data_IF_651776441684
#
_entry.id   IF_651776441684
#
_cell.length_a   1.000
_cell.length_b   1.000
_cell.length_c   1.000
_cell.angle_alpha   90.00
_cell.angle_beta   90.00
_cell.angle_gamma   90.00
#
_symmetry.space_group_name_H-M   'P 1'
#
loop_
_entity.id
_entity.type
_entity.pdbx_description
1 polymer ?
#
# COMPACT_ATOMS: atom_id res chain seq x y z
N UNK A 1 3.93 -23.33 -5.33
CA UNK A 1 4.01 -22.89 -4.00
C UNK A 1 2.29 -23.05 -3.72
N UNK A 2 2.19 -22.87 -2.36
CA UNK A 2 0.97 -24.10 -1.71
C UNK A 2 0.33 -22.63 -1.11
N UNK A 3 -0.26 -22.27 -1.22
CA UNK A 3 -1.35 -21.44 -1.17
C UNK A 3 -2.22 -21.49 0.09
N UNK A 4 -2.08 -21.50 1.07
CA UNK A 4 -3.21 -22.17 1.82
C UNK A 4 -3.93 -20.57 2.51
N UNK A 5 -5.55 -20.52 1.62
CA UNK A 5 -6.05 -19.61 2.21
C UNK A 5 -7.31 -20.00 3.28
N UNK A 6 -6.96 -20.90 3.79
CA UNK A 6 -7.66 -21.15 5.03
C UNK A 6 -7.87 -20.02 6.35
N UNK A 7 -8.64 -20.29 6.90
CA UNK A 7 -9.24 -19.44 7.88
C UNK A 7 -8.89 -19.56 9.20
N UNK A 8 -7.48 -19.98 9.49
CA UNK A 8 -6.89 -20.85 10.27
C UNK A 8 -6.30 -19.43 11.01
N UNK A 9 -7.47 -19.45 12.72
CA UNK A 9 -7.06 -18.29 13.31
C UNK A 9 -5.75 -19.24 14.37
N UNK A 10 -4.61 -18.00 14.81
CA UNK A 10 -3.47 -18.38 15.34
C UNK A 10 -3.34 -17.34 16.30
N UNK A 11 -4.37 -16.56 16.91
CA UNK A 11 -4.32 -15.96 18.20
C UNK A 11 -4.09 -16.77 19.05
N UNK A 12 -3.08 -16.27 20.07
CA UNK A 12 -2.53 -16.59 21.17
C UNK A 12 -1.71 -17.62 20.80
N UNK A 13 -1.35 -18.36 19.72
CA UNK A 13 -0.55 -19.22 19.72
C UNK A 13 1.08 -19.00 19.93
N UNK A 14 1.72 -20.20 20.19
CA UNK A 14 3.50 -19.68 20.61
C UNK A 14 4.08 -21.25 19.26
N UNK A 15 4.53 -20.41 18.65
CA UNK A 15 5.63 -21.30 17.68
C UNK A 15 7.13 -21.65 18.52
N UNK A 16 7.22 -22.48 18.09
CA UNK A 16 8.77 -23.00 19.39
C UNK A 16 9.76 -23.68 18.53
N UNK A 17 10.70 -23.86 17.75
CA UNK A 17 12.02 -24.17 17.03
C UNK A 17 11.13 -24.26 16.08
N UNK A 18 10.36 -23.53 15.17
CA UNK A 18 9.73 -23.86 13.91
C UNK A 18 10.35 -22.78 13.13
N UNK A 19 10.17 -23.27 11.67
CA UNK A 19 10.77 -22.39 10.57
C UNK A 19 9.54 -21.57 9.79
N UNK A 20 10.05 -20.51 9.68
CA UNK A 20 8.93 -19.80 8.97
C UNK A 20 10.15 -19.27 7.24
N UNK A 21 10.63 -19.74 7.32
CA UNK A 21 11.87 -19.45 5.89
C UNK A 21 11.01 -19.34 4.81
N UNK A 22 10.90 -18.11 4.43
CA UNK A 22 10.30 -18.22 2.83
C UNK A 22 8.60 -18.43 2.81
N UNK A 23 8.29 -18.50 4.00
CA UNK A 23 6.40 -17.96 3.91
C UNK A 23 6.48 -16.54 3.49
N UNK A 24 5.46 -16.30 3.27
CA UNK A 24 4.70 -14.74 2.33
C UNK A 24 3.55 -14.89 3.37
N UNK A 25 2.97 -13.41 3.87
CA UNK A 25 2.00 -13.10 4.67
C UNK A 25 1.51 -12.08 4.11
N UNK A 26 -0.08 -12.79 3.41
CA UNK A 26 -0.52 -11.70 2.63
C UNK A 26 -2.22 -11.32 3.09
N UNK A 27 -2.11 -9.70 3.58
CA UNK A 27 -3.11 -9.36 4.24
C UNK A 27 -3.67 -10.13 5.30
N UNK A 28 -2.60 -10.40 6.17
CA UNK A 28 -2.28 -11.19 7.79
C UNK A 28 -2.54 -9.66 8.40
N UNK A 29 -3.55 -10.02 9.46
CA UNK A 29 -2.66 -9.29 10.89
C UNK A 29 -1.81 -9.93 11.53
N UNK A 30 -0.76 -9.06 11.96
CA UNK A 30 0.33 -9.18 12.39
C UNK A 30 0.43 -8.83 13.38
N UNK A 31 -0.51 -7.65 13.53
CA UNK A 31 -0.60 -6.89 15.16
C UNK A 31 -0.38 -7.85 16.25
N UNK A 32 0.49 -7.32 17.24
CA UNK A 32 1.21 -7.80 18.26
C UNK A 32 1.96 -9.20 18.55
N UNK A 33 2.39 -9.26 17.05
CA UNK A 33 3.07 -10.32 17.17
C UNK A 33 4.54 -10.23 18.13
N UNK A 34 4.94 -10.72 19.04
CA UNK A 34 6.17 -10.76 19.52
C UNK A 34 7.80 -11.65 18.91
N UNK A 35 8.68 -11.24 18.12
CA UNK A 35 9.53 -12.21 18.01
C UNK A 35 10.97 -12.15 18.73
N UNK A 36 10.90 -13.36 19.70
CA UNK A 36 12.03 -13.35 20.35
C UNK A 36 12.75 -14.27 20.26
N UNK A 37 13.88 -14.20 20.09
CA UNK A 37 14.92 -14.98 19.62
C UNK A 37 15.12 -15.95 18.48
N UNK A 38 14.33 -15.18 17.35
CA UNK A 38 14.28 -14.98 16.11
C UNK A 38 15.64 -14.96 15.19
N UNK A 39 15.50 -15.51 14.09
CA UNK A 39 16.31 -15.29 12.52
C UNK A 39 15.53 -14.60 12.13
N UNK A 40 15.58 -13.47 11.93
CA UNK A 40 14.98 -12.26 11.22
C UNK A 40 15.35 -11.67 9.49
N UNK A 41 16.81 -12.46 9.05
CA UNK A 41 17.51 -11.98 8.04
C UNK A 41 16.88 -11.84 7.08
N UNK A 42 16.69 -10.79 6.48
CA UNK A 42 16.03 -10.79 4.78
C UNK A 42 14.46 -10.93 5.56
N UNK A 43 13.67 -10.11 6.81
CA UNK A 43 12.72 -10.29 6.67
C UNK A 43 12.03 -8.78 5.97
N UNK A 44 11.23 -8.98 5.26
CA UNK A 44 10.50 -7.57 4.68
C UNK A 44 8.88 -7.27 4.90
N UNK A 45 9.02 -5.91 5.25
CA UNK A 45 7.48 -5.66 5.87
C UNK A 45 7.12 -4.41 5.00
N UNK A 46 5.78 -5.24 3.84
CA UNK A 46 5.14 -3.70 3.26
C UNK A 46 3.90 -3.71 3.68
N UNK A 47 3.45 -2.60 4.41
CA UNK A 47 2.29 -2.20 5.01
C UNK A 47 2.39 -0.98 4.95
N UNK A 48 1.00 -0.59 4.75
CA UNK A 48 0.35 0.58 4.41
C UNK A 48 0.14 1.33 5.53
N UNK A 49 -0.37 0.49 6.75
CA UNK A 49 -0.68 0.80 8.02
C UNK A 49 0.24 1.02 8.93
N UNK A 50 1.44 0.59 8.59
CA UNK A 50 2.90 1.07 9.49
C UNK A 50 2.64 1.88 10.05
N UNK A 51 2.19 3.24 9.76
CA UNK A 51 2.29 4.94 9.77
C UNK A 51 1.39 5.03 11.05
N UNK A 52 0.50 4.04 11.15
CA UNK A 52 -0.57 4.21 11.99
C UNK A 52 -0.22 3.67 13.54
N UNK A 53 1.07 2.88 13.79
CA UNK A 53 1.23 2.21 14.56
C UNK A 53 2.50 2.55 15.00
N UNK A 54 3.25 1.37 15.75
CA UNK A 54 4.74 1.16 15.82
C UNK A 54 5.16 -0.11 15.67
N UNK A 55 6.42 0.11 14.95
CA UNK A 55 6.97 -1.68 14.58
C UNK A 55 8.68 -1.22 15.54
N UNK A 56 8.45 -2.04 16.47
CA UNK A 56 9.63 -2.11 17.42
C UNK A 56 10.77 -3.27 17.03
N UNK A 57 12.08 -3.00 16.93
CA UNK A 57 12.95 -3.59 16.60
C UNK A 57 14.29 -3.47 17.50
N UNK A 58 14.47 -4.41 18.31
CA UNK A 58 15.54 -4.56 19.06
C UNK A 58 15.09 -3.40 20.35
N UNK A 59 14.20 -2.96 20.49
CA UNK A 59 13.80 -2.00 21.59
C UNK A 59 13.19 -0.69 20.88
N UNK A 60 13.51 -0.36 19.51
CA UNK A 60 13.86 1.07 19.18
C UNK A 60 12.89 1.21 18.25
N UNK A 61 11.40 1.68 18.40
CA UNK A 61 10.47 2.52 17.24
C UNK A 61 10.96 2.57 15.81
N UNK A 62 10.95 2.12 14.72
CA UNK A 62 11.56 2.56 13.59
C UNK A 62 10.78 3.16 12.96
N UNK A 63 9.22 3.44 13.13
CA UNK A 63 8.41 4.24 12.47
C UNK A 63 8.61 5.37 11.72
N UNK A 64 9.47 6.36 12.80
CA UNK A 64 9.94 7.74 12.20
C UNK A 64 10.90 7.50 11.34
N UNK A 65 12.02 6.50 11.83
CA UNK A 65 13.21 6.63 10.99
C UNK A 65 12.46 6.07 9.70
N UNK A 66 11.57 5.47 9.37
CA UNK A 66 10.81 4.98 8.06
C UNK A 66 10.36 5.58 7.47
N UNK A 67 9.41 6.82 8.11
CA UNK A 67 9.10 8.15 7.36
C UNK A 67 9.99 8.98 6.93
N UNK A 68 10.95 9.30 7.96
CA UNK A 68 11.77 10.21 6.71
C UNK A 68 12.37 9.66 6.10
N UNK A 69 12.70 8.76 5.98
CA UNK A 69 13.58 7.71 4.58
C UNK A 69 12.50 8.11 4.10
N UNK A 70 11.40 7.70 3.98
CA UNK A 70 10.44 7.89 2.64
C UNK A 70 9.98 9.08 1.81
N UNK A 71 10.29 10.28 2.93
CA UNK A 71 10.20 11.89 2.33
C UNK A 71 11.00 12.11 1.92
N UNK A 72 12.00 11.25 2.30
CA UNK A 72 13.85 11.70 1.79
C UNK A 72 13.86 11.12 0.21
N UNK A 73 12.85 9.93 -0.12
CA UNK A 73 13.71 9.58 -1.38
C UNK A 73 12.06 10.24 -2.35
N UNK A 74 11.00 10.22 -1.54
CA UNK A 74 10.18 11.04 -2.48
C UNK A 74 9.64 12.47 -1.46
N UNK A 75 10.46 13.69 -2.21
CA UNK A 75 10.05 14.88 -1.71
C UNK A 75 8.46 15.54 -2.00
N UNK A 76 7.59 15.84 -0.58
CA UNK A 76 6.36 16.05 -1.10
C UNK A 76 5.53 15.30 -0.58
N UNK A 77 5.73 14.12 -0.22
CA UNK A 77 5.40 13.10 0.46
C UNK A 77 4.68 13.05 1.64
N UNK A 78 5.50 13.49 2.56
CA UNK A 78 4.92 14.52 4.10
C UNK A 78 3.78 15.56 3.81
N UNK A 79 3.52 16.14 2.51
CA UNK A 79 2.66 16.84 2.38
C UNK A 79 1.14 16.37 2.38
N UNK A 80 1.45 15.15 2.27
CA UNK A 80 -0.12 14.06 2.74
C UNK A 80 -0.90 14.57 4.28
N UNK A 81 0.06 15.04 4.79
CA UNK A 81 -0.40 15.43 6.19
C UNK A 81 -0.92 16.65 6.36
N UNK A 82 -0.67 17.87 5.41
CA UNK A 82 -1.19 18.61 5.95
C UNK A 82 -2.60 19.00 6.13
N UNK A 83 -2.49 19.95 7.13
CA UNK A 83 -3.94 20.73 7.66
C UNK A 83 -4.19 21.62 7.59
N UNK A 84 -3.78 22.87 6.64
CA UNK A 84 -4.10 23.51 5.63
C UNK A 84 -4.28 23.59 4.14
N UNK A 85 -5.29 24.64 3.32
CA UNK A 85 -5.74 23.64 2.32
C UNK A 85 -4.39 24.41 1.04
N UNK A 86 -3.11 25.09 1.50
CA UNK A 86 -1.93 25.87 0.98
C UNK A 86 -1.22 24.82 0.61
N UNK A 87 -1.01 23.48 1.83
CA UNK A 87 0.08 22.73 1.74
C UNK A 87 -0.86 21.66 0.94
N UNK A 88 -2.00 21.23 1.15
CA UNK A 88 -3.37 20.13 0.36
C UNK A 88 -2.61 20.61 -1.13
N UNK A 89 -2.68 21.83 -1.67
CA UNK A 89 -2.48 22.09 -2.66
C UNK A 89 -1.04 21.82 -3.29
N UNK A 90 -0.06 22.18 -2.85
CA UNK A 90 1.13 22.10 -2.59
C UNK A 90 1.56 20.63 -3.10
N UNK A 91 1.01 20.16 -2.12
CA UNK A 91 0.92 17.94 -2.12
C UNK A 91 0.42 18.05 -3.12
N UNK A 92 -1.00 18.19 -3.62
CA UNK A 92 -1.39 17.61 -4.81
C UNK A 92 -0.21 18.39 -6.35
N UNK A 93 1.08 19.07 -6.04
CA UNK A 93 1.56 19.49 -7.36
C UNK A 93 2.38 18.25 -7.37
N UNK A 94 3.16 18.12 -5.96
CA UNK A 94 4.20 17.40 -6.00
C UNK A 94 4.11 15.58 -6.25
N UNK A 95 3.04 15.28 -5.78
CA UNK A 95 2.07 14.19 -6.47
C UNK A 95 2.13 14.08 -7.99
N UNK A 96 1.35 15.36 -8.80
CA UNK A 96 1.20 15.14 -10.09
C UNK A 96 2.98 15.18 -10.99
N UNK A 97 3.55 15.82 -10.17
CA UNK A 97 5.00 15.66 -10.46
C UNK A 97 6.04 14.44 -10.55
N UNK A 98 5.68 13.85 -9.51
CA UNK A 98 6.08 12.39 -9.06
C UNK A 98 5.73 11.24 -10.30
N UNK A 99 3.99 11.32 -10.59
CA UNK A 99 3.67 11.06 -11.38
C UNK A 99 3.65 10.65 -13.10
N UNK A 100 4.07 12.15 -13.40
CA UNK A 100 4.59 11.95 -14.53
C UNK A 100 5.88 11.84 -14.72
N UNK A 101 6.93 12.12 -14.15
CA UNK A 101 8.32 11.65 -13.78
C UNK A 101 8.09 10.01 -14.16
N UNK A 102 7.52 9.47 -13.08
CA UNK A 102 7.18 7.55 -13.13
C UNK A 102 6.62 7.47 -14.36
N UNK A 103 5.80 7.92 -15.26
CA UNK A 103 5.35 7.61 -16.14
C UNK A 103 6.09 7.68 -17.50
N UNK A 104 6.88 9.64 -17.41
CA UNK A 104 8.09 8.94 -18.80
C UNK A 104 9.20 8.40 -18.87
N UNK A 105 9.41 7.49 -17.38
CA UNK A 105 10.86 7.30 -17.13
C UNK A 105 10.47 5.94 -17.36
N UNK A 106 9.29 5.23 -16.89
CA UNK A 106 9.20 4.12 -16.81
C UNK A 106 9.08 3.21 -18.46
N UNK A 107 10.15 2.45 -18.98
CA UNK A 107 10.09 1.62 -19.97
C UNK A 107 8.73 1.01 -20.54
N UNK A 108 8.47 0.68 -21.76
CA UNK A 108 7.20 0.55 -22.45
C UNK A 108 6.70 -0.61 -22.10
N UNK A 109 8.21 -2.03 -21.36
CA UNK A 109 7.74 -3.28 -21.85
C UNK A 109 7.49 -3.68 -20.10
N UNK A 110 7.59 -2.48 -19.02
CA UNK A 110 7.64 -2.26 -17.74
C UNK A 110 5.95 -1.69 -17.84
N UNK A 111 5.64 -1.27 -18.31
CA UNK A 111 3.98 -0.31 -17.65
C UNK A 111 2.88 -1.56 -17.73
N UNK A 112 2.79 -2.50 -18.09
CA UNK A 112 2.04 -3.69 -18.26
C UNK A 112 2.50 -4.91 -17.36
N UNK A 113 3.85 -5.22 -16.93
CA UNK A 113 4.60 -5.78 -16.13
C UNK A 113 3.70 -5.72 -15.12
N UNK A 114 3.86 -6.82 -14.28
CA UNK A 114 3.66 -7.18 -12.50
C UNK A 114 4.36 -8.03 -11.77
N UNK A 115 4.84 -7.57 -10.54
CA UNK A 115 5.05 -8.52 -9.35
C UNK A 115 3.80 -9.61 -9.55
N UNK A 116 3.97 -11.34 -9.14
CA UNK A 116 3.12 -12.03 -8.65
C UNK A 116 2.24 -11.31 -7.44
N UNK A 117 0.99 -11.31 -7.80
CA UNK A 117 -0.15 -11.01 -7.54
C UNK A 117 -0.12 -8.98 -6.87
N UNK A 118 0.60 -8.49 -7.61
CA UNK A 118 0.81 -6.88 -7.51
C UNK A 118 -0.10 -6.70 -8.90
N UNK A 119 -0.36 -5.21 -9.07
CA UNK A 119 -0.53 -4.68 -10.19
C UNK A 119 0.52 -3.93 -10.61
N UNK A 120 0.26 -4.13 -12.02
CA UNK A 120 0.83 -3.29 -13.70
C UNK A 120 1.10 -1.73 -12.80
N UNK A 121 1.70 -0.89 -13.21
CA UNK A 121 1.76 0.47 -13.22
C UNK A 121 0.78 1.11 -14.12
N UNK A 122 0.16 0.08 -15.25
CA UNK A 122 -1.50 0.75 -15.58
C UNK A 122 -2.43 0.19 -15.11
N UNK A 123 -2.14 -0.94 -14.33
CA UNK A 123 -3.42 -0.85 -13.13
C UNK A 123 -3.84 0.01 -12.44
N UNK A 124 -2.43 0.24 -11.52
CA UNK A 124 -1.95 1.11 -10.67
C UNK A 124 -3.09 2.38 -10.78
N UNK A 125 -2.60 3.03 -12.27
CA UNK A 125 -3.12 4.48 -12.80
C UNK A 125 -4.36 4.46 -13.32
N UNK A 126 -4.80 3.30 -13.83
CA UNK A 126 -6.61 3.19 -13.57
C UNK A 126 -7.23 3.22 -12.11
N UNK A 127 -6.56 2.16 -11.17
CA UNK A 127 -7.11 2.74 -10.02
C UNK A 127 -7.34 3.90 -9.46
N UNK A 128 -6.29 4.76 -9.92
CA UNK A 128 -6.22 6.16 -9.17
C UNK A 128 -7.03 6.98 -9.88
N UNK A 129 -7.45 7.11 -11.50
CA UNK A 129 -8.74 7.43 -12.27
C UNK A 129 -9.96 7.22 -11.45
N UNK A 130 -10.24 5.71 -10.99
CA UNK A 130 -11.47 5.28 -10.56
C UNK A 130 -11.53 6.01 -8.68
N UNK A 131 -10.18 6.12 -8.22
CA UNK A 131 -10.09 6.44 -6.90
C UNK A 131 -10.63 8.56 -7.00
N UNK A 132 -9.99 8.74 -7.88
CA UNK A 132 -10.30 10.56 -8.25
C UNK A 132 -11.44 10.60 -8.45
N UNK A 133 -12.42 9.97 -9.17
CA UNK A 133 -13.61 9.90 -9.74
C UNK A 133 -15.19 9.53 -8.51
N UNK A 134 -14.66 8.76 -8.25
CA UNK A 134 -15.42 7.99 -6.57
C UNK A 134 -15.43 9.16 -5.76
N UNK A 135 -14.02 9.73 -5.63
CA UNK A 135 -13.86 10.43 -3.83
C UNK A 135 -14.31 12.23 -4.29
N UNK A 136 -13.23 11.91 -5.17
CA UNK A 136 -13.34 14.30 -5.75
C UNK A 136 -14.95 14.39 -6.44
N UNK A 137 -14.73 13.33 -7.75
CA UNK A 137 -15.65 13.63 -8.95
C UNK A 137 -17.37 13.13 -8.36
N UNK A 138 -17.64 11.94 -7.49
CA UNK A 138 -19.12 11.61 -6.98
C UNK A 138 -18.88 12.29 -5.36
N UNK A 139 -17.83 11.92 -4.87
CA UNK A 139 -18.03 12.29 -3.28
C UNK A 139 -18.29 14.05 -3.25
N UNK A 140 -16.86 14.41 -3.58
CA UNK A 140 -17.07 16.04 -3.20
C UNK A 140 -17.99 16.61 -4.26
N UNK A 141 -17.77 16.59 -5.56
CA UNK A 141 -18.40 17.71 -6.64
C UNK A 141 -19.88 16.98 -7.03
N UNK A 142 -20.13 15.95 -6.85
CA UNK A 142 -21.25 14.94 -6.76
C UNK A 142 -21.72 15.08 -8.46
N UNK A 143 -21.11 14.66 -9.25
CA UNK A 143 -21.36 14.53 -10.27
C UNK A 143 -22.22 13.64 -10.58
N UNK A 144 -22.87 13.43 -11.55
CA UNK A 144 -23.96 12.56 -12.01
C UNK A 144 -23.41 11.02 -12.40
N UNK A 145 -22.64 11.38 -13.31
CA UNK A 145 -21.70 10.28 -13.78
C UNK A 145 -20.48 10.23 -13.82
N UNK A 146 -19.85 9.96 -12.30
CA UNK A 146 -18.39 10.40 -12.12
C UNK A 146 -17.19 9.29 -12.59
N UNK A 147 -17.80 8.49 -12.52
CA UNK A 147 -16.69 7.67 -13.10
C UNK A 147 -16.34 7.14 -14.55
N UNK A 148 -14.88 7.44 -14.89
CA UNK A 148 -14.84 6.89 -16.38
C UNK A 148 -14.36 5.59 -16.68
N UNK A 149 -14.69 5.09 -17.94
CA UNK A 149 -14.51 3.28 -18.16
C UNK A 149 -13.20 2.65 -18.15
N UNK A 150 -12.26 3.94 -18.20
CA UNK A 150 -10.48 3.52 -17.71
C UNK A 150 -10.80 2.82 -16.80
N UNK A 151 -11.44 3.53 -15.66
CA UNK A 151 -11.54 2.90 -14.04
C UNK A 151 -11.53 1.52 -13.91
N UNK A 152 -10.51 1.40 -12.86
CA UNK A 152 -10.36 0.31 -11.93
C UNK A 152 -10.55 0.01 -10.70
N UNK A 153 -11.50 -1.03 -10.96
CA UNK A 153 -11.88 -1.18 -9.35
C UNK A 153 -10.68 -1.99 -8.85
N UNK A 154 -10.59 -2.29 -7.43
CA UNK A 154 -9.79 -2.12 -6.37
C UNK A 154 -10.01 -3.79 -6.08
N UNK A 155 -8.76 -4.85 -6.30
CA UNK A 155 -8.77 -6.34 -5.59
C UNK A 155 -9.48 -6.92 -4.91
N UNK A 156 -10.05 -7.75 -4.66
CA UNK A 156 -11.19 -7.89 -3.94
C UNK A 156 -12.52 -7.25 -3.89
N UNK A 157 -12.76 -6.64 -4.53
CA UNK A 157 -13.88 -5.78 -4.71
C UNK A 157 -15.44 -6.99 -5.43
N UNK A 158 -15.21 -7.53 -5.83
CA UNK A 158 -16.38 -8.95 -6.02
C UNK A 158 -16.64 -9.80 -4.90
N UNK A 159 -15.92 -9.74 -3.82
CA UNK A 159 -16.02 -10.54 -2.50
C UNK A 159 -16.69 -9.03 -1.67
N UNK A 160 -16.36 -8.07 -2.04
CA UNK A 160 -17.32 -7.05 -1.08
C UNK A 160 -18.31 -6.84 -2.35
N UNK A 161 -19.33 -7.35 -3.01
CA UNK A 161 -20.49 -7.28 -3.56
C UNK A 161 -20.27 -6.30 -4.69
N UNK A 162 -19.03 -5.83 -5.38
CA UNK A 162 -19.32 -5.20 -6.24
C UNK A 162 -19.95 -5.69 -8.06
N UNK A 163 -20.26 -5.37 -8.74
CA UNK A 163 -20.11 -5.75 -10.09
C UNK A 163 -19.58 -5.33 -11.11
N UNK A 164 -18.34 -6.57 -11.20
CA UNK A 164 -17.11 -6.40 -11.82
C UNK A 164 -17.05 -7.33 -13.24
#
# INVERSE_FOLDING_TARGET
MTTDSGTGNFEGATFVRTSFKGATFRSCDVSDVTMRSVDVGGLDIDSHDLFFGTLIVNGVDVVPFVEAELNRQFPGRELQQAQAPEGLREGWLAVQAAWAETVATTPPELVHAHVEHEWSLAQTLRHLVLATDAWLGGGIMRLAQPFHEIGLIFTGAAEMGFDV
#
